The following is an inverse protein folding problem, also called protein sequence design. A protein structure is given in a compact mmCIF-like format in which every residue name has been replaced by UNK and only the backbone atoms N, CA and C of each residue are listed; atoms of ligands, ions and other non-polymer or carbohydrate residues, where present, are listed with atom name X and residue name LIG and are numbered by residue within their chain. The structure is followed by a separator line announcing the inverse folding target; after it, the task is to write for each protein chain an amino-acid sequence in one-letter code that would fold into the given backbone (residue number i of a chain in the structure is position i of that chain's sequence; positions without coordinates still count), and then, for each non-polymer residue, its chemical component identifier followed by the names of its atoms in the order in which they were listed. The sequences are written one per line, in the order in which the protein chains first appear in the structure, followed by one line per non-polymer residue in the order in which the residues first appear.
data_IF_866895513566
#
_entry.id   IF_866895513566
#
_cell.length_a   1.000
_cell.length_b   1.000
_cell.length_c   1.000
_cell.angle_alpha   90.00
_cell.angle_beta   90.00
_cell.angle_gamma   90.00
#
_symmetry.space_group_name_H-M   'P 1'
#
loop_
_entity.id
_entity.type
_entity.pdbx_description
1 polymer ?
#
# COMPACT_ATOMS: atom_id res chain seq x y z
N UNK A 1 -57.24 53.32 58.87
CA UNK A 1 -57.99 52.80 57.85
C UNK A 1 -56.97 53.57 56.67
N UNK A 2 -57.09 52.77 55.74
CA UNK A 2 -56.64 52.55 54.55
C UNK A 2 -55.54 53.78 53.66
N UNK A 3 -54.78 52.40 52.97
CA UNK A 3 -54.16 53.21 51.67
C UNK A 3 -52.37 53.90 51.47
N UNK A 4 -52.16 52.81 50.55
CA UNK A 4 -51.12 53.61 49.60
C UNK A 4 -50.11 54.51 49.67
N UNK A 5 -48.63 54.52 48.87
CA UNK A 5 -48.03 53.76 47.77
C UNK A 5 -46.67 54.08 47.81
N UNK A 6 -45.54 53.36 47.18
CA UNK A 6 -44.48 52.98 46.60
C UNK A 6 -43.48 54.31 46.78
N UNK A 7 -42.59 54.31 46.90
CA UNK A 7 -41.41 53.83 45.70
C UNK A 7 -39.92 53.47 46.84
N UNK A 8 -38.71 52.89 45.99
CA UNK A 8 -37.53 52.35 46.53
C UNK A 8 -36.22 52.84 45.59
N UNK A 9 -35.03 53.31 45.71
CA UNK A 9 -33.66 52.96 45.38
C UNK A 9 -33.33 51.56 45.34
N UNK A 10 -31.65 51.51 44.10
CA UNK A 10 -31.06 50.36 44.09
C UNK A 10 -29.66 50.69 44.82
N UNK A 11 -28.69 49.81 44.70
CA UNK A 11 -27.41 49.25 46.03
C UNK A 11 -26.16 49.80 44.93
N UNK A 12 -25.15 49.31 46.18
CA UNK A 12 -23.79 50.10 46.09
C UNK A 12 -22.74 49.07 45.69
N UNK A 13 -21.57 49.46 44.77
CA UNK A 13 -20.35 49.15 45.11
C UNK A 13 -18.61 49.99 46.12
N UNK A 14 -18.22 48.76 46.33
CA UNK A 14 -16.99 49.66 46.51
C UNK A 14 -15.98 48.48 47.11
N UNK A 15 -14.67 48.06 47.25
CA UNK A 15 -13.99 48.37 47.52
C UNK A 15 -12.75 47.13 48.18
N UNK A 16 -11.36 47.02 48.66
CA UNK A 16 -10.00 47.10 48.17
C UNK A 16 -9.59 46.09 48.56
N UNK A 17 -8.01 46.02 47.58
CA UNK A 17 -6.63 45.87 48.04
C UNK A 17 -6.32 44.60 48.88
N UNK A 18 -4.72 44.01 48.38
CA UNK A 18 -3.26 43.84 49.07
C UNK A 18 -2.56 43.07 48.26
N UNK A 19 -1.55 42.77 48.54
CA UNK A 19 -0.25 42.99 48.09
C UNK A 19 0.39 41.41 48.51
N UNK A 20 0.93 40.32 48.18
CA UNK A 20 1.77 39.27 48.06
C UNK A 20 2.19 39.25 49.34
N UNK A 21 2.76 38.16 49.69
CA UNK A 21 4.07 36.82 49.31
C UNK A 21 3.46 35.41 49.45
N UNK A 22 4.68 34.95 48.48
CA UNK A 22 5.79 33.70 48.96
C UNK A 22 4.79 32.40 48.07
N UNK A 23 5.97 31.24 47.55
CA UNK A 23 6.08 30.20 46.86
C UNK A 23 5.32 29.16 47.27
N UNK A 24 5.06 28.26 46.76
CA UNK A 24 4.65 27.00 46.83
C UNK A 24 4.57 25.73 45.60
N UNK A 25 5.39 25.09 45.56
CA UNK A 25 5.19 24.34 44.45
C UNK A 25 3.83 23.38 44.71
N UNK A 26 3.31 22.65 43.59
CA UNK A 26 2.20 22.09 43.33
C UNK A 26 1.33 22.83 41.81
N UNK A 27 1.04 22.26 41.16
CA UNK A 27 0.78 20.69 40.59
C UNK A 27 0.83 20.77 39.12
N UNK A 28 2.14 20.68 37.98
CA UNK A 28 1.41 20.66 37.10
C UNK A 28 1.59 19.10 36.09
N UNK A 29 0.99 18.00 36.98
CA UNK A 29 0.84 17.11 36.95
C UNK A 29 0.01 15.93 36.15
N UNK A 30 -1.65 16.59 36.12
CA UNK A 30 -2.34 16.37 35.00
C UNK A 30 -3.09 16.01 34.17
N UNK A 31 -2.55 17.18 33.14
CA UNK A 31 -3.16 17.41 32.06
C UNK A 31 -1.87 16.89 30.48
N UNK A 32 -0.89 17.03 31.20
CA UNK A 32 -0.18 16.21 30.15
C UNK A 32 0.05 14.92 29.97
N UNK A 33 -0.25 13.89 31.33
CA UNK A 33 -0.89 12.29 31.67
C UNK A 33 -2.11 12.17 30.31
N UNK A 34 -2.67 12.90 30.20
CA UNK A 34 -4.39 12.20 29.43
C UNK A 34 -3.64 12.47 27.77
N UNK A 35 -3.10 12.99 27.21
CA UNK A 35 -2.88 12.78 26.00
C UNK A 35 -1.58 12.40 25.48
N UNK A 36 -1.03 11.37 26.46
CA UNK A 36 0.19 10.83 26.06
C UNK A 36 0.42 8.98 26.47
N UNK A 37 -0.62 8.39 26.48
CA UNK A 37 -1.38 7.30 26.82
C UNK A 37 -2.47 6.87 26.04
N UNK A 38 -3.17 7.15 25.10
CA UNK A 38 -4.21 6.33 24.26
C UNK A 38 -3.14 4.76 23.92
N UNK A 39 -3.18 3.93 24.89
CA UNK A 39 -2.55 2.38 24.91
C UNK A 39 -3.04 1.98 23.90
N UNK A 40 -2.31 1.98 22.41
CA UNK A 40 -2.79 1.50 21.38
C UNK A 40 -3.21 0.20 21.50
N UNK A 41 -4.77 -0.09 21.99
CA UNK A 41 -5.70 -1.12 21.86
C UNK A 41 -5.54 -1.80 20.73
N UNK A 42 -4.92 -3.50 20.95
CA UNK A 42 -4.93 -4.00 19.61
C UNK A 42 -6.25 -4.35 19.53
N UNK A 43 -6.81 -4.12 18.72
CA UNK A 43 -7.87 -4.67 17.63
C UNK A 43 -8.11 -5.94 16.94
N UNK A 44 -7.96 -6.91 17.74
CA UNK A 44 -8.23 -8.37 17.31
C UNK A 44 -9.09 -8.72 16.73
N UNK A 45 -8.99 -9.57 15.26
CA UNK A 45 -9.90 -9.88 14.65
C UNK A 45 -10.89 -11.22 15.77
N UNK A 46 -12.12 -11.29 16.02
CA UNK A 46 -12.92 -12.06 16.31
C UNK A 46 -14.13 -13.01 15.86
N UNK A 47 -14.27 -13.93 15.71
CA UNK A 47 -15.06 -15.29 15.17
C UNK A 47 -16.34 -14.44 15.38
N UNK A 48 -16.83 -14.99 13.64
CA UNK A 48 -17.96 -13.81 13.45
C UNK A 48 -19.26 -15.04 13.32
N UNK A 49 -20.46 -14.88 13.98
CA UNK A 49 -21.34 -15.59 14.25
C UNK A 49 -21.29 -16.84 13.33
N UNK A 50 -21.56 -18.36 13.31
CA UNK A 50 -21.62 -19.73 12.19
C UNK A 50 -22.74 -19.32 11.13
N UNK A 51 -23.68 -19.10 11.17
CA UNK A 51 -24.02 -18.02 9.85
C UNK A 51 -23.58 -16.68 8.91
N UNK A 52 -23.44 -15.99 9.72
CA UNK A 52 -22.14 -14.98 8.52
C UNK A 52 -21.59 -15.69 8.14
N UNK A 53 -20.53 -16.50 8.76
CA UNK A 53 -19.13 -17.44 8.92
C UNK A 53 -19.48 -17.92 6.96
N UNK A 54 -20.89 -18.60 7.04
CA UNK A 54 -21.12 -19.09 6.37
C UNK A 54 -21.41 -18.65 4.95
N UNK A 55 -22.43 -17.11 5.25
CA UNK A 55 -22.38 -16.13 3.94
C UNK A 55 -21.18 -15.88 3.66
N UNK A 56 -19.86 -15.61 4.28
CA UNK A 56 -18.38 -14.91 3.66
C UNK A 56 -18.06 -16.29 3.14
N UNK A 57 -17.86 -17.33 3.57
CA UNK A 57 -17.17 -18.30 2.67
C UNK A 57 -18.03 -19.07 1.74
N UNK A 58 -19.10 -18.79 1.19
CA UNK A 58 -20.34 -18.83 0.05
C UNK A 58 -19.82 -17.60 -0.56
N UNK A 59 -19.38 -16.74 -0.54
CA UNK A 59 -18.90 -15.31 -1.28
C UNK A 59 -17.80 -15.49 -1.56
N UNK A 60 -16.82 -16.09 -0.64
CA UNK A 60 -14.71 -16.14 -1.39
C UNK A 60 -15.04 -17.41 -2.14
N UNK A 61 -15.69 -18.72 -1.58
CA UNK A 61 -15.50 -19.82 -2.63
C UNK A 61 -16.90 -19.83 -3.49
N UNK A 62 -17.65 -18.93 -3.99
CA UNK A 62 -18.27 -18.77 -5.03
C UNK A 62 -17.77 -17.35 -6.20
N UNK A 63 -17.06 -17.13 -5.50
CA UNK A 63 -16.29 -15.81 -6.66
C UNK A 63 -15.02 -16.83 -6.96
N UNK A 64 -14.51 -17.65 -6.16
CA UNK A 64 -13.44 -18.85 -6.42
C UNK A 64 -14.14 -19.63 -7.39
N UNK A 65 -15.16 -20.52 -7.60
CA UNK A 65 -15.61 -21.56 -8.12
C UNK A 65 -15.94 -20.53 -9.43
N UNK A 66 -16.56 -19.59 -9.78
CA UNK A 66 -16.64 -18.36 -10.95
C UNK A 66 -15.92 -18.13 -11.87
N UNK A 67 -14.45 -17.60 -11.32
CA UNK A 67 -13.23 -16.99 -11.65
C UNK A 67 -12.74 -18.22 -11.83
N UNK A 68 -12.68 -19.14 -11.10
CA UNK A 68 -11.85 -20.98 -11.26
C UNK A 68 -11.79 -21.39 -12.97
N UNK A 69 -13.51 -21.13 -13.02
CA UNK A 69 -14.10 -21.64 -14.42
C UNK A 69 -13.54 -21.08 -15.03
N UNK A 70 -13.96 -19.56 -15.09
CA UNK A 70 -13.42 -18.73 -16.44
C UNK A 70 -11.91 -19.03 -17.03
N UNK A 71 -11.08 -18.83 -15.28
CA UNK A 71 -9.28 -18.71 -15.63
C UNK A 71 -9.16 -20.25 -16.13
N UNK A 72 -10.02 -21.26 -16.56
CA UNK A 72 -9.85 -22.64 -17.00
C UNK A 72 -10.21 -22.38 -18.21
N UNK A 73 -11.28 -21.80 -18.80
CA UNK A 73 -12.02 -21.81 -19.86
C UNK A 73 -10.45 -20.53 -21.13
N UNK A 74 -10.31 -19.83 -20.30
CA UNK A 74 -9.21 -19.10 -20.66
C UNK A 74 -7.75 -19.76 -21.11
N UNK A 75 -7.10 -20.57 -20.35
CA UNK A 75 -6.26 -21.21 -20.11
C UNK A 75 -6.39 -21.77 -21.27
N UNK A 76 -7.57 -22.93 -21.89
CA UNK A 76 -8.04 -23.46 -22.90
C UNK A 76 -7.97 -22.50 -24.62
N UNK A 77 -8.18 -21.21 -24.08
CA UNK A 77 -8.30 -20.80 -25.43
C UNK A 77 -7.12 -20.12 -25.71
N UNK A 78 -5.99 -19.89 -24.45
CA UNK A 78 -4.66 -19.44 -24.58
C UNK A 78 -3.62 -20.65 -25.07
N UNK A 79 -3.45 -21.63 -24.90
CA UNK A 79 -3.77 -22.68 -24.85
C UNK A 79 -3.80 -22.68 -26.73
N UNK A 80 -4.97 -23.05 -27.26
CA UNK A 80 -5.40 -22.65 -28.63
C UNK A 80 -4.64 -21.41 -29.56
N UNK A 81 -4.56 -20.53 -28.71
CA UNK A 81 -4.26 -18.84 -29.71
C UNK A 81 -3.65 -18.28 -28.19
N UNK A 82 -2.08 -18.32 -27.88
CA UNK A 82 -1.04 -17.56 -27.14
C UNK A 82 -1.96 -16.34 -27.12
N UNK A 83 -1.98 -15.59 -26.48
CA UNK A 83 -2.02 -13.90 -26.17
C UNK A 83 -0.54 -13.31 -26.20
N UNK A 84 -0.20 -12.60 -27.20
CA UNK A 84 1.17 -11.96 -27.73
C UNK A 84 0.96 -11.24 -25.91
N UNK A 85 2.88 -10.92 -26.15
CA UNK A 85 3.22 -10.46 -24.68
C UNK A 85 3.26 -10.94 -23.64
N UNK A 86 2.93 -12.42 -23.51
CA UNK A 86 2.92 -13.76 -22.62
C UNK A 86 4.89 -13.83 -21.58
N UNK A 87 4.44 -14.53 -20.66
CA UNK A 87 6.13 -14.56 -20.08
C UNK A 87 6.87 -15.02 -21.31
N UNK A 88 8.00 -14.99 -21.35
CA UNK A 88 9.45 -15.60 -21.69
C UNK A 88 9.23 -17.20 -21.61
N UNK A 89 9.29 -17.35 -19.82
CA UNK A 89 9.62 -18.46 -19.21
C UNK A 89 8.54 -18.83 -18.32
N UNK A 90 7.75 -19.86 -17.96
CA UNK A 90 7.10 -20.34 -16.80
C UNK A 90 8.19 -21.74 -16.01
N UNK A 91 8.60 -21.03 -14.94
CA UNK A 91 9.29 -22.01 -14.36
C UNK A 91 9.14 -22.73 -12.75
N UNK A 92 8.91 -23.58 -12.17
CA UNK A 92 8.39 -24.09 -11.42
C UNK A 92 9.88 -24.45 -10.71
N UNK A 93 10.16 -24.23 -8.98
CA UNK A 93 10.72 -23.97 -7.73
C UNK A 93 10.73 -25.47 -7.17
N UNK A 94 11.55 -26.04 -6.92
CA UNK A 94 11.08 -27.06 -6.04
C UNK A 94 10.79 -26.53 -4.68
N UNK A 95 11.06 -25.52 -4.31
CA UNK A 95 10.19 -25.04 -3.16
C UNK A 95 9.05 -24.96 -3.19
N UNK A 96 8.16 -24.71 -4.18
CA UNK A 96 6.81 -24.67 -4.74
C UNK A 96 6.45 -24.88 -5.88
N UNK A 97 6.65 -26.68 -6.02
CA UNK A 97 6.66 -26.90 -7.57
C UNK A 97 5.39 -26.67 -8.40
N UNK A 98 4.50 -26.62 -7.16
CA UNK A 98 3.07 -26.10 -8.08
C UNK A 98 2.54 -24.83 -8.68
N UNK A 99 3.79 -23.95 -8.44
CA UNK A 99 3.80 -22.35 -8.78
C UNK A 99 4.94 -22.19 -9.45
N UNK A 100 4.11 -21.91 -10.98
CA UNK A 100 4.72 -20.98 -12.42
C UNK A 100 5.06 -19.96 -12.11
N UNK A 101 6.44 -19.73 -11.72
CA UNK A 101 6.82 -17.90 -11.71
C UNK A 101 6.87 -17.81 -13.22
N UNK A 102 6.77 -16.55 -13.09
CA UNK A 102 6.51 -15.95 -14.68
C UNK A 102 7.56 -15.14 -14.90
N UNK A 103 8.51 -15.34 -16.28
CA UNK A 103 9.32 -14.26 -16.17
C UNK A 103 9.82 -13.67 -17.62
N UNK A 104 9.65 -12.67 -17.37
CA UNK A 104 9.95 -11.57 -18.76
C UNK A 104 10.39 -10.58 -18.75
N UNK A 105 10.91 -11.37 -19.77
CA UNK A 105 12.78 -10.55 -20.72
C UNK A 105 12.23 -9.11 -21.94
N UNK A 106 13.21 -8.09 -21.25
CA UNK A 106 13.15 -7.12 -22.25
C UNK A 106 12.93 -7.46 -24.00
N UNK A 107 12.30 -6.91 -24.53
CA UNK A 107 12.08 -7.25 -26.10
C UNK A 107 13.66 -7.38 -26.39
N UNK A 108 14.58 -5.88 -26.31
CA UNK A 108 15.94 -5.42 -26.13
C UNK A 108 16.93 -6.41 -25.83
N UNK A 109 16.57 -7.38 -25.01
CA UNK A 109 17.52 -7.98 -24.21
C UNK A 109 18.03 -9.82 -24.83
N UNK A 110 19.53 -9.61 -25.34
CA UNK A 110 20.09 -10.38 -25.52
C UNK A 110 20.05 -11.26 -24.66
N UNK A 111 19.56 -12.73 -25.16
CA UNK A 111 19.72 -13.85 -24.42
C UNK A 111 21.13 -14.23 -24.29
N UNK A 112 22.57 -14.07 -25.30
CA UNK A 112 23.52 -14.35 -25.30
C UNK A 112 24.33 -13.33 -24.81
N UNK A 113 23.69 -12.20 -24.13
CA UNK A 113 24.85 -11.34 -23.59
C UNK A 113 24.93 -11.62 -22.42
N UNK A 114 26.00 -11.37 -21.75
CA UNK A 114 26.74 -11.32 -20.01
C UNK A 114 25.97 -10.48 -19.44
N UNK A 115 25.26 -9.15 -19.60
CA UNK A 115 24.97 -8.69 -19.51
C UNK A 115 23.97 -8.91 -18.08
N UNK A 116 23.49 -8.55 -16.77
CA UNK A 116 22.70 -8.63 -15.56
C UNK A 116 21.66 -7.40 -16.30
N UNK A 117 20.27 -7.65 -15.69
CA UNK A 117 19.21 -6.70 -15.59
C UNK A 117 18.89 -6.28 -14.01
N UNK A 118 18.78 -4.92 -14.29
CA UNK A 118 17.81 -4.55 -13.12
C UNK A 118 16.52 -5.70 -13.03
N UNK A 119 15.96 -6.10 -11.68
CA UNK A 119 14.98 -7.22 -11.82
C UNK A 119 13.77 -6.56 -10.50
N UNK A 120 12.22 -6.66 -11.05
CA UNK A 120 11.50 -6.33 -10.53
C UNK A 120 10.70 -7.38 -10.05
N UNK A 121 10.27 -7.90 -8.98
CA UNK A 121 9.19 -9.29 -8.38
C UNK A 121 8.02 -8.79 -8.50
N UNK A 122 6.96 -8.86 -9.28
CA UNK A 122 5.64 -8.71 -9.59
C UNK A 122 5.11 -9.44 -8.87
N UNK A 123 3.76 -9.14 -7.95
CA UNK A 123 3.04 -9.76 -6.98
C UNK A 123 1.52 -8.90 -7.52
N UNK A 124 0.46 -9.89 -7.78
CA UNK A 124 -0.64 -9.36 -8.20
C UNK A 124 -1.75 -10.16 -7.03
N UNK A 125 -2.54 -9.25 -7.31
CA UNK A 125 -3.62 -9.03 -6.53
C UNK A 125 -4.63 -9.49 -6.40
N UNK A 126 -5.92 -9.39 -5.75
CA UNK A 126 -7.17 -10.06 -5.59
C UNK A 126 -7.42 -10.30 -4.11
N UNK A 127 -7.61 -9.20 -3.53
CA UNK A 127 -7.75 -9.65 -1.93
C UNK A 127 -7.37 -10.71 -1.28
N UNK A 128 -6.16 -11.16 -1.52
CA UNK A 128 -5.43 -12.27 -0.89
C UNK A 128 -6.12 -13.69 -1.26
N UNK A 129 -7.23 -13.82 -1.82
CA UNK A 129 -8.60 -14.81 -1.83
C UNK A 129 -8.50 -15.03 -3.02
N UNK A 130 -8.46 -14.17 -4.15
CA UNK A 130 -9.02 -14.52 -5.57
C UNK A 130 -7.34 -14.52 -6.51
N UNK A 131 -7.62 -14.37 -7.90
CA UNK A 131 -6.54 -14.05 -8.80
C UNK A 131 -5.25 -15.08 -9.04
N UNK A 132 -4.57 -14.89 -10.10
CA UNK A 132 -3.49 -15.95 -10.67
C UNK A 132 -2.13 -15.04 -11.13
N UNK A 133 -1.11 -14.97 -10.90
CA UNK A 133 0.17 -14.75 -11.41
C UNK A 133 0.02 -13.86 -12.70
N UNK A 134 -1.04 -15.04 -13.32
CA UNK A 134 -1.00 -14.53 -14.98
C UNK A 134 -2.03 -12.93 -15.40
N UNK A 135 -2.81 -12.61 -14.24
CA UNK A 135 -3.70 -11.81 -14.41
C UNK A 135 -2.84 -10.37 -14.53
N UNK A 136 -1.32 -10.02 -14.22
CA UNK A 136 -0.71 -9.01 -14.90
C UNK A 136 0.04 -9.19 -16.01
N UNK A 137 0.08 -10.46 -16.24
CA UNK A 137 1.06 -10.48 -17.60
C UNK A 137 1.09 -9.44 -18.91
N UNK A 138 0.03 -8.81 -18.90
CA UNK A 138 0.16 -7.81 -20.20
C UNK A 138 0.92 -6.48 -19.50
N UNK A 139 0.82 -6.35 -18.12
CA UNK A 139 1.87 -5.50 -17.33
C UNK A 139 2.77 -5.33 -17.36
N UNK A 140 3.06 -6.63 -16.89
CA UNK A 140 4.61 -7.36 -16.67
C UNK A 140 5.49 -7.32 -17.78
N UNK A 141 4.81 -7.44 -19.19
CA UNK A 141 5.29 -7.61 -20.16
C UNK A 141 5.59 -6.01 -20.69
N UNK A 142 4.36 -4.99 -20.50
CA UNK A 142 4.95 -3.47 -20.91
C UNK A 142 5.54 -2.63 -20.32
N UNK A 143 5.86 -3.26 -18.92
CA UNK A 143 7.14 -2.76 -17.86
C UNK A 143 7.94 -3.43 -18.02
N UNK A 144 8.66 -4.70 -18.47
CA UNK A 144 9.84 -5.20 -18.77
C UNK A 144 10.30 -4.35 -20.36
N UNK A 145 9.48 -4.54 -20.96
CA UNK A 145 9.69 -3.74 -22.62
C UNK A 145 10.08 -2.56 -22.42
N UNK A 146 9.06 -1.58 -21.67
CA UNK A 146 9.30 0.11 -21.62
C UNK A 146 10.68 0.41 -21.09
N UNK A 147 10.70 -0.62 -19.78
CA UNK A 147 11.39 0.19 -18.74
C UNK A 147 12.99 -0.64 -18.50
N UNK A 148 13.40 -1.32 -19.82
CA UNK A 148 14.30 -2.30 -20.38
C UNK A 148 14.78 -3.34 -18.96
N UNK A 149 13.95 -3.63 -18.06
CA UNK A 149 14.05 -4.49 -16.72
C UNK A 149 13.44 -5.95 -16.65
N UNK A 150 14.07 -6.90 -16.36
CA UNK A 150 13.85 -8.39 -15.84
C UNK A 150 12.35 -8.26 -15.02
N UNK A 151 11.63 -9.12 -15.41
CA UNK A 151 9.61 -8.78 -14.60
C UNK A 151 9.93 -10.17 -14.27
N UNK A 152 9.99 -10.60 -12.90
CA UNK A 152 9.46 -11.89 -12.33
C UNK A 152 8.37 -11.94 -11.72
N UNK A 153 6.73 -12.44 -12.33
CA UNK A 153 5.37 -11.96 -11.72
C UNK A 153 5.78 -13.90 -10.63
N UNK A 154 5.38 -13.29 -9.10
CA UNK A 154 5.63 -14.56 -7.77
C UNK A 154 3.81 -14.93 -7.65
N UNK A 155 3.75 -16.34 -7.99
CA UNK A 155 2.12 -17.14 -7.13
C UNK A 155 2.51 -16.82 -5.99
N UNK A 156 1.25 -16.72 -5.08
CA UNK A 156 0.97 -17.59 -3.76
C UNK A 156 -0.12 -18.01 -3.32
N UNK A 157 -0.26 -18.91 -2.42
CA UNK A 157 -1.47 -19.19 -1.99
C UNK A 157 -2.42 -18.02 -1.64
N UNK A 158 -3.81 -19.24 -1.82
CA UNK A 158 -4.98 -18.25 -1.72
C UNK A 158 -5.87 -18.67 -0.23
N UNK A 159 -6.11 -17.55 0.07
CA UNK A 159 -7.25 -17.81 1.28
C UNK A 159 -8.53 -17.95 0.80
N UNK A 160 -9.57 -18.60 1.53
CA UNK A 160 -9.49 -18.74 3.01
C UNK A 160 -8.43 -20.19 3.33
N UNK A 161 -7.92 -21.11 2.20
CA UNK A 161 -7.42 -22.22 2.61
C UNK A 161 -5.90 -22.27 2.97
N UNK A 162 -5.04 -21.05 2.58
CA UNK A 162 -4.39 -20.35 2.93
C UNK A 162 -4.12 -19.08 3.75
N UNK A 163 -4.86 -19.21 4.78
CA UNK A 163 -4.99 -17.43 5.68
C UNK A 163 -3.32 -17.07 5.48
N UNK A 164 -3.17 -16.58 6.43
CA UNK A 164 -2.21 -15.33 6.74
C UNK A 164 -1.08 -15.93 7.50
N UNK A 165 -0.10 -16.50 7.28
CA UNK A 165 0.93 -15.83 6.94
C UNK A 165 1.46 -16.68 5.61
N UNK A 166 0.50 -17.69 4.79
CA UNK A 166 0.83 -18.36 4.16
C UNK A 166 1.38 -17.49 2.97
N UNK A 167 0.68 -16.69 2.30
CA UNK A 167 1.28 -15.96 1.43
C UNK A 167 2.49 -15.41 0.91
N UNK A 168 2.84 -15.02 2.14
CA UNK A 168 3.89 -13.98 2.48
C UNK A 168 5.17 -15.41 2.50
N UNK A 169 4.88 -16.83 3.24
CA UNK A 169 5.81 -17.67 2.88
C UNK A 169 6.28 -18.05 1.85
N UNK A 170 5.15 -18.22 1.19
CA UNK A 170 5.67 -18.62 -0.47
C UNK A 170 6.24 -17.84 -1.24
N UNK A 171 6.15 -16.64 -1.29
CA UNK A 171 6.61 -15.63 -1.81
C UNK A 171 8.45 -15.36 -1.20
N UNK A 172 8.53 -15.72 -0.13
CA UNK A 172 9.88 -15.45 0.66
C UNK A 172 10.40 -16.34 -0.19
N UNK A 173 10.21 -17.69 0.19
CA UNK A 173 10.67 -19.50 -0.69
C UNK A 173 10.70 -18.82 -1.92
N UNK A 174 10.08 -18.51 -3.27
CA UNK A 174 10.15 -18.30 -4.16
C UNK A 174 11.25 -16.95 -4.63
N UNK A 175 10.67 -16.20 -3.90
CA UNK A 175 12.19 -14.97 -4.15
C UNK A 175 13.50 -15.11 -3.82
N UNK A 176 13.68 -16.20 -2.96
CA UNK A 176 14.99 -16.58 -2.61
C UNK A 176 15.17 -17.65 -3.31
N UNK A 177 14.51 -18.62 -4.21
CA UNK A 177 14.62 -19.26 -4.96
C UNK A 177 15.25 -18.85 -6.29
N UNK A 178 14.89 -18.15 -6.77
CA UNK A 178 15.23 -17.10 -8.14
C UNK A 178 15.97 -16.63 -7.94
N UNK A 179 16.54 -15.68 -6.93
CA UNK A 179 17.72 -14.83 -6.61
C UNK A 179 18.93 -16.02 -6.86
N UNK A 180 18.70 -17.35 -6.34
CA UNK A 180 19.62 -18.15 -6.42
C UNK A 180 19.45 -19.14 -7.87
N UNK A 181 18.57 -18.68 -9.01
CA UNK A 181 18.95 -19.55 -10.25
C UNK A 181 19.92 -18.32 -11.05
N UNK A 182 21.19 -19.17 -10.96
CA UNK A 182 22.24 -18.41 -12.15
C UNK A 182 21.56 -18.70 -13.75
N UNK A 183 20.59 -18.99 -14.21
CA UNK A 183 20.39 -19.10 -15.15
C UNK A 183 19.66 -17.66 -15.72
N UNK A 184 19.60 -16.83 -14.77
CA UNK A 184 18.65 -15.67 -14.77
C UNK A 184 19.62 -14.58 -14.84
N UNK A 185 19.43 -13.04 -15.72
CA UNK A 185 20.82 -12.88 -15.85
C UNK A 185 20.25 -11.35 -14.57
N UNK A 186 19.61 -12.04 -13.29
CA UNK A 186 19.49 -10.78 -12.14
C UNK A 186 21.10 -10.02 -12.07
N UNK A 187 20.89 -8.37 -11.91
CA UNK A 187 21.45 -8.12 -10.96
C UNK A 187 21.28 -7.84 -10.07
N UNK A 188 22.08 -8.28 -8.85
CA UNK A 188 21.71 -8.54 -7.23
C UNK A 188 21.77 -7.12 -6.61
N UNK A 189 22.24 -6.30 -7.36
CA UNK A 189 22.29 -4.53 -6.23
C UNK A 189 20.71 -4.00 -7.02
N UNK A 190 20.11 -4.22 -8.00
CA UNK A 190 19.34 -3.29 -8.69
C UNK A 190 17.79 -4.73 -8.73
N UNK A 191 17.20 -4.64 -7.26
CA UNK A 191 16.10 -5.30 -7.26
C UNK A 191 14.96 -4.69 -6.38
N UNK A 192 13.83 -4.94 -6.67
CA UNK A 192 12.52 -4.39 -6.37
C UNK A 192 11.70 -5.13 -6.04
N UNK A 193 10.87 -4.87 -5.21
CA UNK A 193 9.74 -5.66 -5.70
C UNK A 193 8.17 -4.81 -5.67
N UNK A 194 7.20 -5.24 -6.09
CA UNK A 194 5.99 -4.29 -6.92
C UNK A 194 4.76 -5.23 -6.94
N UNK A 195 3.72 -5.01 -6.15
CA UNK A 195 2.58 -5.31 -6.58
C UNK A 195 1.39 -4.20 -6.72
N UNK A 196 0.23 -5.09 -6.73
CA UNK A 196 -0.99 -4.80 -6.82
C UNK A 196 -2.59 -5.55 -5.78
N UNK A 197 -3.07 -4.07 -5.04
CA UNK A 197 -4.09 -4.17 -4.42
C UNK A 197 -3.54 -5.30 -3.51
N UNK A 198 -3.89 -6.53 -3.08
CA UNK A 198 -3.19 -7.51 -1.88
C UNK A 198 -1.93 -7.93 -2.65
N UNK A 199 -1.64 -7.80 -3.29
CA UNK A 199 -0.26 -7.97 -3.54
C UNK A 199 0.83 -6.73 -3.62
N UNK A 200 0.24 -5.14 -3.31
CA UNK A 200 1.01 -4.36 -3.00
C UNK A 200 0.83 -4.66 -1.17
N UNK A 201 -0.06 -5.02 -0.94
CA UNK A 201 0.09 -5.29 0.38
C UNK A 201 1.41 -6.39 0.96
N UNK A 202 1.29 -7.35 0.37
CA UNK A 202 2.16 -8.54 0.35
C UNK A 202 3.96 -7.80 -0.14
N UNK A 203 3.55 -6.92 -1.22
CA UNK A 203 5.24 -6.65 -1.43
C UNK A 203 5.73 -5.79 -0.60
N UNK A 204 5.10 -4.90 0.60
CA UNK A 204 5.23 -4.24 1.36
C UNK A 204 5.19 -5.56 2.25
N UNK A 205 4.84 -6.29 2.82
CA UNK A 205 4.99 -7.55 4.03
C UNK A 205 6.64 -8.59 3.58
N UNK A 206 6.88 -8.66 2.81
CA UNK A 206 7.82 -9.35 2.34
C UNK A 206 8.57 -8.88 2.46
N UNK A 207 9.11 -7.44 2.13
CA UNK A 207 10.21 -6.18 2.21
C UNK A 207 10.72 -6.45 3.49
N UNK A 208 9.66 -6.66 4.61
CA UNK A 208 9.32 -6.72 6.01
C UNK A 208 10.14 -7.92 6.75
N UNK A 209 10.01 -8.53 5.95
CA UNK A 209 10.28 -10.42 6.67
C UNK A 209 11.80 -10.26 6.94
N UNK A 210 11.77 -10.48 8.55
CA UNK A 210 13.48 -10.48 9.05
C UNK A 210 14.63 -11.62 8.28
N UNK A 211 13.88 -12.73 7.65
CA UNK A 211 14.77 -13.67 6.42
C UNK A 211 15.03 -13.00 5.30
N UNK A 212 13.97 -12.31 4.83
CA UNK A 212 14.77 -11.10 3.66
C UNK A 212 15.61 -10.27 4.07
N UNK A 213 15.43 -9.14 5.20
CA UNK A 213 16.22 -8.46 5.79
C UNK A 213 18.12 -9.11 6.08
N UNK A 214 18.06 -10.22 6.53
CA UNK A 214 18.98 -11.17 6.72
C UNK A 214 19.77 -11.24 5.26
N UNK A 215 19.49 -11.40 4.23
CA UNK A 215 19.35 -11.48 2.82
C UNK A 215 20.26 -10.64 2.65
N UNK A 216 21.47 -11.04 2.02
CA UNK A 216 22.71 -9.94 1.39
C UNK A 216 21.89 -9.38 -0.15
N UNK A 217 21.13 -9.91 -0.74
CA UNK A 217 20.07 -9.66 -1.87
C UNK A 217 19.05 -9.29 -1.07
N UNK A 218 18.57 -7.79 -0.84
CA UNK A 218 17.63 -7.00 0.01
C UNK A 218 16.61 -6.57 -1.19
N UNK A 219 15.67 -6.06 -1.10
CA UNK A 219 14.78 -5.05 -2.74
C UNK A 219 15.15 -3.92 -1.71
N UNK A 220 15.65 -2.92 -2.88
CA UNK A 220 15.97 -1.55 -2.18
C UNK A 220 14.62 -0.82 -2.14
N UNK A 221 13.84 -1.50 -2.99
CA UNK A 221 12.78 -0.77 -2.89
C UNK A 221 11.30 -1.51 -3.04
N UNK A 222 10.26 -1.13 -2.31
CA UNK A 222 9.01 -1.31 -2.54
C UNK A 222 7.99 -1.03 -3.46
N UNK A 223 7.05 -1.23 -4.53
CA UNK A 223 6.35 -0.53 -5.02
C UNK A 223 4.51 -0.79 -4.33
N UNK A 224 3.87 -0.46 -3.92
CA UNK A 224 2.13 -0.87 -3.85
C UNK A 224 1.49 -0.04 -4.72
N UNK A 225 0.48 -0.64 -5.56
CA UNK A 225 0.16 0.02 -6.48
C UNK A 225 -1.56 -0.89 -6.32
N UNK A 226 -2.73 0.78 -5.59
CA UNK A 226 -3.75 0.45 -4.68
C UNK A 226 -3.57 -0.29 -3.92
N UNK A 227 -2.77 -0.02 -3.09
CA UNK A 227 -2.61 -1.32 -2.05
C UNK A 227 -3.71 -1.40 -0.91
N UNK A 228 -3.44 -2.65 -0.27
CA UNK A 228 -4.73 -3.40 0.86
C UNK A 228 -4.03 -3.01 1.79
N UNK A 229 -4.10 -2.10 2.28
CA UNK A 229 -2.30 -1.62 3.30
C UNK A 229 -3.31 -1.36 4.88
N UNK A 230 -4.59 -1.61 5.23
CA UNK A 230 -5.12 -1.29 6.51
C UNK A 230 -6.22 -2.41 6.44
N UNK A 231 -5.93 -3.73 7.00
CA UNK A 231 -7.04 -4.46 7.51
C UNK A 231 -8.34 -4.43 8.56
N UNK A 232 -7.52 -3.27 9.66
CA UNK A 232 -8.12 -2.96 10.57
C UNK A 232 -9.51 -1.89 10.11
N UNK A 233 -9.28 -1.00 9.53
CA UNK A 233 -10.30 -0.18 9.25
C UNK A 233 -11.50 -0.82 8.15
N UNK A 234 -12.73 -0.39 8.67
CA UNK A 234 -13.88 -1.07 8.01
C UNK A 234 -14.30 -0.44 6.22
N UNK A 235 -14.48 -1.35 5.82
CA UNK A 235 -14.85 -0.42 4.40
C UNK A 235 -15.64 0.53 4.35
N UNK A 236 -16.82 1.01 5.31
CA UNK A 236 -17.26 2.23 5.41
C UNK A 236 -16.04 3.53 5.45
N UNK A 237 -15.07 3.33 6.15
CA UNK A 237 -14.34 4.08 7.17
C UNK A 237 -13.16 4.12 5.42
N UNK A 238 -12.86 3.12 4.71
CA UNK A 238 -12.25 3.47 3.47
C UNK A 238 -13.34 4.61 2.46
N UNK A 239 -13.98 4.06 2.23
CA UNK A 239 -15.16 4.96 1.60
C UNK A 239 -15.12 6.16 1.70
N UNK A 240 -15.68 6.95 2.99
CA UNK A 240 -15.77 8.00 3.34
C UNK A 240 -15.17 8.65 3.03
N UNK A 241 -13.54 8.48 2.45
CA UNK A 241 -12.59 9.19 2.37
C UNK A 241 -12.01 9.45 0.86
N UNK A 242 -13.16 8.90 -0.12
CA UNK A 242 -12.95 8.80 -1.61
C UNK A 242 -13.67 10.21 -2.14
N UNK A 243 -13.34 10.52 -3.06
CA UNK A 243 -14.47 11.29 -4.19
C UNK A 243 -14.92 10.69 -4.99
N UNK A 244 -16.03 10.54 -4.67
CA UNK A 244 -16.92 9.54 -5.63
C UNK A 244 -17.42 10.31 -6.34
N UNK A 245 -17.13 9.53 -7.65
CA UNK A 245 -17.82 9.85 -9.46
C UNK A 245 -18.22 9.27 -9.98
N UNK A 246 -19.80 8.55 -9.45
CA UNK A 246 -20.28 7.42 -10.55
C UNK A 246 -20.66 7.48 -12.13
N UNK A 247 -20.68 9.15 -12.57
CA UNK A 247 -20.68 9.49 -13.35
C UNK A 247 -19.47 9.23 -14.63
N UNK A 248 -18.31 9.16 -14.10
CA UNK A 248 -17.08 8.58 -14.93
C UNK A 248 -16.41 7.11 -14.55
N UNK A 249 -17.74 6.38 -13.92
CA UNK A 249 -16.82 4.97 -13.77
C UNK A 249 -17.73 3.88 -14.90
N UNK A 250 -16.74 2.77 -15.72
CA UNK A 250 -17.53 1.74 -16.44
C UNK A 250 -18.32 0.74 -15.48
N UNK A 251 -19.29 0.42 -16.14
CA UNK A 251 -19.92 -0.76 -15.26
C UNK A 251 -18.80 -1.88 -14.71
N UNK A 252 -18.68 -2.53 -13.59
CA UNK A 252 -19.49 -2.51 -12.94
C UNK A 252 -18.98 -1.46 -11.41
N UNK A 253 -18.53 -0.55 -11.35
CA UNK A 253 -18.39 0.59 -10.70
C UNK A 253 -19.38 1.98 -10.64
N UNK A 254 -19.94 1.99 -11.79
CA UNK A 254 -20.93 2.91 -11.95
C UNK A 254 -21.91 2.66 -11.01
N UNK A 255 -22.10 2.10 -10.05
CA UNK A 255 -22.93 1.88 -9.18
C UNK A 255 -22.63 2.73 -7.93
N UNK A 256 -23.94 3.40 -6.94
CA UNK A 256 -23.29 3.95 -5.77
C UNK A 256 -22.44 3.47 -4.59
N UNK A 257 -22.17 2.22 -4.88
CA UNK A 257 -21.34 1.36 -3.95
C UNK A 257 -20.63 0.62 -4.59
N UNK A 258 -19.15 0.94 -4.05
CA UNK A 258 -17.86 0.07 -4.40
C UNK A 258 -17.99 -1.38 -4.68
N UNK A 259 -17.85 -1.93 -5.53
CA UNK A 259 -17.93 -3.53 -5.91
C UNK A 259 -16.72 -4.51 -4.25
N UNK A 260 -15.61 -3.55 -4.28
CA UNK A 260 -14.23 -3.56 -3.50
C UNK A 260 -14.96 -3.67 -1.65
N UNK A 261 -15.53 -3.02 -1.72
CA UNK A 261 -16.47 -2.24 -0.08
C UNK A 261 -17.36 -3.40 0.05
N UNK A 262 -18.11 -4.42 -1.24
CA UNK A 262 -19.23 -5.22 -0.77
C UNK A 262 -18.15 -6.48 -0.74
N UNK A 263 -16.86 -6.61 -1.10
CA UNK A 263 -16.13 -7.68 -1.17
C UNK A 263 -14.75 -7.68 0.38
N UNK A 264 -14.43 -6.39 1.42
CA UNK A 264 -13.92 -6.15 1.62
C UNK A 264 -13.72 -7.00 3.05
N UNK A 265 -15.16 -7.29 3.49
CA UNK A 265 -15.61 -8.37 4.84
C UNK A 265 -14.50 -9.15 4.84
N UNK A 266 -14.99 -10.26 3.34
CA UNK A 266 -15.21 -11.24 2.90
C UNK A 266 -13.57 -12.02 2.67
N UNK A 267 -12.84 -11.06 2.29
CA UNK A 267 -11.64 -10.80 1.96
C UNK A 267 -10.47 -11.01 2.80
N UNK A 268 -10.80 -10.01 4.11
CA UNK A 268 -10.34 -9.47 5.26
C UNK A 268 -11.05 -11.07 6.14
N UNK A 269 -12.16 -11.51 6.06
CA UNK A 269 -12.78 -13.30 6.45
C UNK A 269 -11.69 -14.00 6.07
N UNK A 270 -11.36 -14.80 5.12
CA UNK A 270 -10.64 -15.49 4.73
C UNK A 270 -8.92 -15.07 4.42
N UNK A 271 -8.89 -14.23 5.07
CA UNK A 271 -7.14 -14.21 4.64
C UNK A 271 -6.61 -14.40 6.41
N UNK A 272 -7.47 -13.53 7.10
CA UNK A 272 -7.36 -13.27 8.77
C UNK A 272 -7.12 -14.38 9.67
N UNK A 273 -6.33 -14.84 10.29
CA UNK A 273 -6.93 -15.63 11.05
C UNK A 273 -7.60 -15.54 12.54
N UNK A 274 -8.27 -16.09 13.06
CA UNK A 274 -9.20 -15.32 14.48
C UNK A 274 -7.90 -15.02 15.56
N UNK A 275 -8.35 -14.03 16.24
CA UNK A 275 -7.10 -13.43 17.50
C UNK A 275 -5.94 -12.57 16.96
N UNK A 276 -6.02 -12.75 15.80
CA UNK A 276 -4.34 -11.93 15.06
C UNK A 276 -4.73 -10.53 14.92
N UNK A 277 -4.10 -9.99 15.82
CA UNK A 277 -3.99 -8.30 15.42
C UNK A 277 -3.90 -8.04 14.49
N UNK A 278 -5.08 -6.86 13.89
CA UNK A 278 -5.55 -6.66 12.54
C UNK A 278 -4.33 -5.55 12.07
N UNK A 279 -3.04 -4.82 13.25
CA UNK A 279 -2.39 -4.06 13.40
C UNK A 279 -0.66 -4.74 13.14
N UNK A 280 -1.14 -6.18 12.84
CA UNK A 280 0.26 -6.28 12.72
C UNK A 280 0.58 -5.81 11.38
N UNK A 281 2.03 -5.32 11.50
CA UNK A 281 2.79 -4.56 10.07
C UNK A 281 3.06 -5.47 9.02
N UNK A 282 2.89 -6.97 9.42
CA UNK A 282 2.74 -7.42 7.99
C UNK A 282 1.69 -7.66 6.90
N UNK A 283 0.29 -7.73 8.05
CA UNK A 283 -1.01 -8.04 7.99
C UNK A 283 -1.37 -6.71 6.96
N UNK A 284 -1.16 -6.08 7.70
CA UNK A 284 -1.42 -4.35 7.38
C UNK A 284 -0.54 -3.44 7.50
N UNK A 285 0.12 -3.31 6.34
CA UNK A 285 1.97 -2.39 6.29
C UNK A 285 1.40 -0.92 6.62
N UNK A 286 0.10 -0.48 6.51
CA UNK A 286 0.26 0.78 7.28
C UNK A 286 0.26 0.83 8.21
N UNK A 287 0.81 0.34 9.22
CA UNK A 287 1.68 0.55 11.02
C UNK A 287 2.70 -0.17 10.62
N UNK A 288 3.75 -0.62 9.58
CA UNK A 288 4.95 -0.43 9.38
C UNK A 288 6.34 0.15 9.87
N UNK A 289 7.25 0.64 10.55
CA UNK A 289 7.85 1.50 10.51
C UNK A 289 9.23 0.78 9.65
N UNK A 290 9.99 2.18 9.32
CA UNK A 290 11.31 2.19 8.96
C UNK A 290 12.25 0.83 9.63
N UNK A 291 12.36 1.62 10.75
CA UNK A 291 13.45 0.63 11.45
C UNK A 291 12.28 -0.58 12.35
N UNK A 292 13.63 -1.86 12.77
CA UNK A 292 12.96 -2.52 13.39
C UNK A 292 12.92 -2.03 15.01
N UNK A 293 11.42 -1.73 15.58
CA UNK A 293 11.17 -1.48 16.81
C UNK A 293 12.02 -2.20 17.90
N UNK A 294 13.04 -1.93 18.42
CA UNK A 294 13.68 -3.24 19.36
C UNK A 294 12.75 -3.62 20.51
N UNK A 295 11.92 -4.93 19.89
CA UNK A 295 11.64 -5.98 21.04
C UNK A 295 10.53 -5.49 22.10
N UNK A 296 9.93 -4.38 21.93
CA UNK A 296 8.90 -3.69 23.24
C UNK A 296 7.52 -3.63 22.64
N UNK A 297 7.42 -4.24 22.83
CA UNK A 297 5.47 -5.01 22.36
C UNK A 297 5.25 -5.98 22.46
N UNK A 298 5.70 -7.09 22.33
CA UNK A 298 5.89 -8.30 21.91
C UNK A 298 5.14 -8.97 23.64
N UNK A 299 4.81 -8.03 24.53
CA UNK A 299 3.44 -9.00 24.98
C UNK A 299 2.14 -9.88 24.96
N UNK A 300 2.54 -10.93 24.50
CA UNK A 300 1.38 -11.39 23.39
C UNK A 300 2.10 -12.50 22.96
N UNK A 301 2.62 -13.29 23.55
CA UNK A 301 2.78 -14.52 22.67
C UNK A 301 1.89 -15.82 23.29
N UNK A 302 0.87 -15.65 22.10
CA UNK A 302 -0.07 -16.90 21.95
C UNK A 302 0.91 -17.96 21.48
N UNK A 303 0.87 -18.87 22.78
CA UNK A 303 1.48 -20.16 22.34
C UNK A 303 1.30 -20.81 20.91
N UNK A 304 2.20 -20.88 19.95
CA UNK A 304 1.92 -21.71 19.08
C UNK A 304 2.06 -21.85 17.51
N UNK A 305 2.38 -20.51 17.25
CA UNK A 305 2.30 -20.18 16.14
C UNK A 305 3.95 -19.27 15.36
N UNK A 306 3.48 -20.14 14.14
CA UNK A 306 5.15 -19.58 13.20
C UNK A 306 4.62 -18.29 12.39
N UNK A 307 4.06 -17.44 13.45
CA UNK A 307 4.36 -16.23 12.67
C UNK A 307 5.36 -15.34 12.45
N UNK A 308 5.64 -15.50 11.22
CA UNK A 308 7.36 -14.68 10.66
C UNK A 308 7.30 -13.06 11.81
N UNK A 309 9.03 -13.01 11.92
CA UNK A 309 9.35 -12.09 13.15
C UNK A 309 8.74 -10.90 11.55
N UNK A 310 8.62 -9.75 12.27
CA UNK A 310 8.51 -8.18 11.39
C UNK A 310 10.14 -7.91 11.69
N UNK A 311 10.77 -6.86 10.80
CA UNK A 311 11.50 -5.84 10.47
C UNK A 311 10.55 -4.77 9.77
N UNK A 312 11.71 -3.20 10.05
CA UNK A 312 11.27 -2.40 9.15
C UNK A 312 11.10 -2.16 7.55
N UNK A 313 10.43 -1.39 6.61
CA UNK A 313 10.37 -1.48 5.36
C UNK A 313 11.41 -0.75 4.55
N UNK A 314 11.38 -1.24 3.41
CA UNK A 314 12.79 -1.25 2.45
C UNK A 314 13.37 0.67 2.45
N UNK A 315 14.76 1.02 1.96
CA UNK A 315 14.81 2.33 1.80
C UNK A 315 13.98 3.28 0.93
N UNK A 316 13.55 2.59 -0.03
CA UNK A 316 12.90 3.16 -1.08
C UNK A 316 10.96 2.70 -1.21
N UNK A 317 10.21 3.68 -0.79
CA UNK A 317 8.93 2.84 -0.60
C UNK A 317 8.15 4.02 -1.81
N UNK A 318 7.33 3.35 -3.11
CA UNK A 318 6.76 3.86 -3.58
C UNK A 318 5.23 3.73 -3.53
N UNK A 319 4.66 4.59 -3.29
CA UNK A 319 2.66 4.22 -3.23
C UNK A 319 2.23 4.86 -3.95
N UNK A 320 1.15 3.95 -5.08
CA UNK A 320 -0.18 4.90 -6.04
C UNK A 320 -1.30 4.29 -5.74
N UNK A 321 -1.72 5.65 -5.08
CA UNK A 321 -3.55 5.56 -5.69
C UNK A 321 -4.18 5.73 -7.11
N UNK A 322 -4.87 5.05 -6.33
CA UNK A 322 -6.13 5.27 -7.66
C UNK A 322 -7.28 6.45 -7.10
N UNK A 323 -7.64 7.44 -7.75
CA UNK A 323 -8.47 8.67 -7.30
C UNK A 323 -9.81 7.69 -6.80
N UNK A 324 -10.71 7.18 -7.45
CA UNK A 324 -12.27 6.61 -7.19
C UNK A 324 -11.54 5.09 -6.50
N UNK A 325 -10.82 5.11 -5.47
CA UNK A 325 -10.28 4.00 -5.26
C UNK A 325 -10.61 4.05 -3.41
N UNK A 326 -11.53 2.92 -3.13
CA UNK A 326 -11.33 2.88 -1.76
C UNK A 326 -10.23 3.02 -0.98
N UNK A 327 -9.04 2.22 -1.60
CA UNK A 327 -7.72 1.99 -0.95
C UNK A 327 -6.60 3.37 -1.35
N UNK A 328 -7.10 4.49 -1.78
CA UNK A 328 -6.26 5.28 -2.80
C UNK A 328 -6.20 6.02 -1.05
N UNK A 329 -7.19 6.04 -0.27
CA UNK A 329 -6.61 6.75 0.96
C UNK A 329 -5.80 6.02 1.97
N UNK A 330 -5.74 4.99 1.89
CA UNK A 330 -4.63 4.15 2.42
C UNK A 330 -3.36 4.87 2.28
N UNK A 331 -2.97 4.36 0.93
CA UNK A 331 -1.98 4.74 -0.05
C UNK A 331 -1.08 6.28 0.41
N UNK A 332 -2.36 7.37 0.37
CA UNK A 332 -2.08 8.68 0.95
C UNK A 332 -1.51 8.78 2.62
N UNK A 333 -1.62 7.77 3.34
CA UNK A 333 -2.21 7.87 4.54
C UNK A 333 -0.68 7.12 4.97
N UNK A 334 -0.74 6.30 4.46
CA UNK A 334 1.14 5.28 4.95
C UNK A 334 2.21 6.41 4.19
N UNK A 335 2.00 6.75 3.22
CA UNK A 335 3.03 7.83 2.78
C UNK A 335 3.55 9.41 3.42
N UNK A 336 2.57 9.71 3.96
CA UNK A 336 2.22 11.03 4.68
C UNK A 336 2.87 10.48 6.17
N UNK A 337 2.57 9.34 6.91
CA UNK A 337 3.75 8.83 7.66
C UNK A 337 4.40 8.46 7.52
N UNK A 338 4.77 8.10 6.54
CA UNK A 338 6.13 7.43 6.65
C UNK A 338 7.20 8.62 6.01
N UNK A 339 6.81 9.59 5.30
CA UNK A 339 7.37 11.24 5.28
C UNK A 339 7.55 11.73 6.83
N UNK A 340 6.69 11.31 8.01
CA UNK A 340 6.83 12.32 8.80
C UNK A 340 7.95 11.50 10.39
N UNK A 341 7.53 10.01 9.64
CA UNK A 341 8.78 9.35 10.26
C UNK A 341 9.97 8.97 9.80
N UNK A 342 10.38 9.05 8.52
CA UNK A 342 11.87 9.67 7.66
C UNK A 342 12.67 10.64 7.92
N UNK A 343 12.02 11.49 8.70
CA UNK A 343 12.68 12.79 9.12
C UNK A 343 14.16 12.57 9.43
N UNK A 344 15.17 12.45 8.65
CA UNK A 344 16.30 12.42 9.01
C UNK A 344 17.11 13.70 9.85
N UNK A 345 17.48 13.04 11.38
CA UNK A 345 17.82 13.52 11.81
C UNK A 345 19.44 14.16 11.45
N UNK A 346 19.06 15.95 11.21
CA UNK A 346 20.48 16.42 11.07
C UNK A 346 21.28 16.51 12.10
N UNK A 347 22.45 16.76 12.50
CA UNK A 347 23.46 16.72 13.54
C UNK A 347 23.29 18.02 14.20
N UNK A 348 22.20 18.94 13.89
CA UNK A 348 22.09 19.97 15.42
C UNK A 348 20.34 20.04 15.93
N UNK A 349 20.05 18.99 15.46
CA UNK A 349 18.67 18.65 16.39
C UNK A 349 17.61 19.48 16.19
N UNK A 350 17.45 20.41 14.90
CA UNK A 350 16.45 20.51 14.17
C UNK A 350 15.79 19.95 12.92
N UNK A 351 14.43 19.75 13.34
CA UNK A 351 13.99 18.90 12.22
C UNK A 351 13.33 19.94 11.03
N UNK A 352 13.86 19.58 9.85
CA UNK A 352 12.91 19.99 8.87
C UNK A 352 11.49 19.25 8.37
N UNK A 353 10.57 19.55 9.41
CA UNK A 353 9.28 18.64 9.31
C UNK A 353 8.52 19.53 7.45
N UNK A 354 8.41 18.44 6.64
CA UNK A 354 8.04 18.50 5.70
C UNK A 354 6.40 18.43 5.90
N UNK A 355 5.92 19.77 5.65
CA UNK A 355 4.20 19.65 6.26
C UNK A 355 3.95 18.63 4.64
N UNK A 356 3.65 17.46 5.02
CA UNK A 356 2.91 16.41 4.56
C UNK A 356 1.50 16.66 5.39
N UNK A 357 0.20 16.23 4.77
CA UNK A 357 -1.08 16.38 5.29
C UNK A 357 -1.15 15.04 6.33
N UNK A 358 -1.71 15.89 7.22
CA UNK A 358 -2.22 15.01 8.27
C UNK A 358 -3.70 14.04 8.11
N UNK A 359 -3.45 13.23 7.41
CA UNK A 359 -4.56 12.38 6.79
C UNK A 359 -5.53 11.68 8.38
N UNK A 360 -5.10 11.62 9.30
CA UNK A 360 -5.78 11.58 10.82
C UNK A 360 -5.83 12.78 12.16
N UNK A 361 -5.90 13.71 11.08
CA UNK A 361 -6.10 14.95 11.93
C UNK A 361 -8.06 15.70 11.83
N UNK A 362 -8.11 15.82 12.62
CA UNK A 362 -9.85 16.43 12.53
C UNK A 362 -10.30 17.12 11.04
N UNK A 363 -9.11 17.92 10.87
CA UNK A 363 -9.49 19.00 9.76
C UNK A 363 -9.88 17.79 8.29
N UNK A 364 -10.65 18.51 7.97
CA UNK A 364 -11.41 17.64 6.09
C UNK A 364 -10.57 18.32 5.10
N UNK A 365 -10.00 19.03 5.40
CA UNK A 365 -8.98 19.18 4.08
C UNK A 365 -7.66 18.34 4.04
N UNK A 366 -7.23 18.23 5.24
CA UNK A 366 -5.70 17.21 5.62
C UNK A 366 -6.49 16.09 5.50
N UNK A 367 -8.16 15.52 5.66
CA UNK A 367 -8.68 14.32 5.11
C UNK A 367 -8.85 13.89 3.18
N UNK A 368 -8.48 14.54 2.75
CA UNK A 368 -8.91 14.44 1.31
C UNK A 368 -7.57 13.89 0.49
N UNK A 369 -7.50 13.20 -0.32
CA UNK A 369 -6.49 12.94 -1.29
C UNK A 369 -6.62 13.84 -2.23
N UNK A 370 -5.26 14.28 -2.90
CA UNK A 370 -5.15 14.94 -4.37
C UNK A 370 -6.10 16.84 -4.47
N UNK A 371 -6.21 17.27 -3.42
CA UNK A 371 -6.19 18.77 -3.44
C UNK A 371 -5.30 19.37 -3.92
N UNK A 372 -5.24 20.10 -4.87
CA UNK A 372 -4.00 21.27 -5.60
C UNK A 372 -3.98 22.54 -5.06
N UNK A 373 -3.43 22.38 -3.62
CA UNK A 373 -2.65 23.52 -3.01
C UNK A 373 -2.10 22.64 -1.71
N UNK A 374 -0.84 22.20 -1.56
CA UNK A 374 0.11 22.09 -0.93
C UNK A 374 0.68 23.15 -0.56
N UNK A 375 0.94 23.67 0.74
CA UNK A 375 1.55 25.19 1.27
C UNK A 375 2.98 25.13 0.57
N UNK A 376 3.61 26.28 0.72
CA UNK A 376 4.99 26.72 0.51
C UNK A 376 5.87 25.73 0.64
N UNK A 377 6.33 25.10 0.18
CA UNK A 377 7.51 24.00 -0.12
C UNK A 377 7.78 24.04 -1.91
N UNK A 378 8.40 24.36 -2.38
CA UNK A 378 8.29 24.45 -4.11
C UNK A 378 8.65 22.45 -4.35
N UNK A 379 7.04 22.24 -4.39
CA UNK A 379 6.90 21.51 -5.59
C UNK A 379 7.45 21.58 -6.96
N UNK A 380 8.52 20.95 -7.31
CA UNK A 380 9.07 21.12 -8.70
C UNK A 380 7.74 21.09 -9.74
N UNK A 381 7.24 22.13 -10.41
CA UNK A 381 6.10 22.59 -11.30
C UNK A 381 7.29 22.34 -12.82
N UNK A 382 7.46 21.10 -13.21
CA UNK A 382 8.21 21.08 -14.63
C UNK A 382 6.71 21.93 -15.17
N UNK A 383 7.54 22.63 -15.95
CA UNK A 383 6.49 23.94 -16.49
C UNK A 383 5.78 22.68 -18.24
N UNK A 384 4.24 23.31 -18.04
CA UNK A 384 3.32 23.17 -18.91
C UNK A 384 3.86 23.20 -20.65
N UNK A 385 3.87 22.02 -21.28
CA UNK A 385 4.77 21.39 -22.44
C UNK A 385 3.13 20.40 -23.17
N UNK A 386 2.27 21.45 -22.46
CA UNK A 386 0.93 20.72 -23.94
C UNK A 386 0.73 19.54 -24.04
N UNK A 387 0.97 18.76 -23.02
CA UNK A 387 0.73 17.33 -23.30
C UNK A 387 -0.70 17.09 -22.20
N UNK A 388 -1.69 16.79 -22.11
CA UNK A 388 -2.60 16.81 -21.57
C UNK A 388 -2.50 16.09 -20.50
N UNK A 389 -2.29 16.62 -19.43
CA UNK A 389 -2.16 16.41 -17.71
C UNK A 389 -3.27 16.65 -17.33
N UNK A 390 -4.45 16.85 -16.76
CA UNK A 390 -5.60 17.21 -15.79
C UNK A 390 -5.24 16.61 -14.43
N UNK A 391 -4.27 17.13 -13.46
CA UNK A 391 -4.15 16.72 -12.37
C UNK A 391 -3.43 15.44 -11.67
N UNK A 392 -1.99 15.40 -12.20
CA UNK A 392 -1.42 14.15 -10.87
C UNK A 392 -1.03 14.88 -10.32
N UNK A 393 -1.46 14.49 -8.56
CA UNK A 393 -1.16 15.03 -7.50
C UNK A 393 -0.14 13.80 -6.93
N UNK A 394 0.96 14.37 -6.52
CA UNK A 394 2.00 13.37 -5.81
C UNK A 394 3.27 14.38 -5.07
N UNK A 395 3.92 13.77 -4.34
CA UNK A 395 4.84 14.23 -3.93
C UNK A 395 6.40 12.97 -4.00
N UNK A 396 7.58 13.46 -4.08
CA UNK A 396 8.67 12.66 -3.53
C UNK A 396 9.41 13.39 -2.49
N UNK A 397 9.59 12.11 -1.34
CA UNK A 397 10.83 13.17 -0.56
C UNK A 397 11.70 12.39 -0.56
N UNK A 398 12.97 12.61 -0.69
CA UNK A 398 14.17 12.08 -0.67
C UNK A 398 15.55 12.45 0.50
N UNK A 399 16.11 11.71 0.97
CA UNK A 399 16.64 12.03 2.27
C UNK A 399 17.65 11.26 1.93
N UNK A 400 18.92 11.77 2.28
CA UNK A 400 20.34 10.99 2.37
C UNK A 400 20.99 11.44 3.67
N UNK A 401 21.83 10.36 4.15
CA UNK A 401 23.01 10.90 5.49
C UNK A 401 24.24 11.61 4.53
N UNK A 402 24.85 11.72 5.46
CA UNK A 402 25.88 13.09 4.21
C UNK A 402 27.10 12.26 3.53
N UNK A 403 27.21 12.01 2.29
CA UNK A 403 28.18 12.13 1.38
C UNK A 403 28.16 10.68 0.91
N UNK A 404 26.71 10.28 0.15
CA UNK A 404 26.30 9.97 -1.18
C UNK A 404 25.95 10.52 -2.03
N UNK A 405 26.08 10.16 -3.48
CA UNK A 405 25.49 10.59 -4.39
C UNK A 405 23.97 10.29 -5.17
N UNK A 406 23.44 9.40 -3.91
CA UNK A 406 22.38 8.65 -4.29
C UNK A 406 21.58 8.65 -2.70
N UNK A 407 20.19 8.97 -2.84
CA UNK A 407 19.58 9.49 -1.35
C UNK A 407 19.78 8.22 -0.83
N UNK A 408 19.75 7.77 0.45
CA UNK A 408 19.69 6.75 1.32
C UNK A 408 18.39 5.86 1.48
N UNK A 409 17.22 6.98 1.31
CA UNK A 409 15.84 6.68 1.39
C UNK A 409 14.95 7.50 0.56
N UNK A 410 13.88 7.05 0.55
CA UNK A 410 12.76 7.89 -0.63
C UNK A 410 11.63 7.24 -0.35
N UNK A 411 10.08 8.53 0.00
CA UNK A 411 8.77 8.06 -0.23
C UNK A 411 8.29 8.94 -1.08
N UNK A 412 8.28 8.29 -2.30
CA UNK A 412 7.17 8.42 -3.42
C UNK A 412 5.80 8.26 -3.40
N UNK A 413 5.07 9.45 -3.49
CA UNK A 413 3.37 8.83 -3.47
C UNK A 413 2.79 9.63 -5.02
N UNK A 414 2.08 8.54 -5.59
CA UNK A 414 1.05 8.90 -6.65
C UNK A 414 0.20 9.02 -6.87
N UNK A 415 -0.53 10.04 -7.07
CA UNK A 415 -2.39 9.84 -7.40
C UNK A 415 -2.10 9.58 -8.98
N UNK A 416 -3.12 8.60 -8.98
CA UNK A 416 -3.14 8.14 -10.41
C UNK A 416 -4.63 8.86 -10.91
N UNK A 417 -5.48 8.88 -12.28
CA UNK A 417 -6.66 8.79 -12.49
C UNK A 417 -7.07 7.02 -12.14
N UNK A 418 -8.15 7.49 -11.89
CA UNK A 418 -9.30 5.45 -11.56
C UNK A 418 -8.92 4.46 -12.63
N UNK A 419 -8.74 5.35 -13.79
CA UNK A 419 -8.70 4.22 -14.87
C UNK A 419 -7.32 3.01 -14.60
N UNK A 420 -6.87 3.20 -13.65
CA UNK A 420 -5.61 1.85 -13.43
C UNK A 420 -5.67 0.80 -12.40
N UNK A 421 -6.52 0.45 -11.92
CA UNK A 421 -7.48 -0.13 -10.96
C UNK A 421 -6.87 -1.60 -11.45
N UNK A 422 -6.59 -2.67 -10.46
CA UNK A 422 -6.17 -3.82 -10.45
C UNK A 422 -7.30 -4.84 -10.64
N UNK A 423 -8.72 -4.80 -10.05
CA UNK A 423 -9.82 -4.94 -10.35
C UNK A 423 -10.40 -4.59 -11.91
N UNK A 424 -10.39 -3.14 -12.12
CA UNK A 424 -10.73 -2.83 -13.87
C UNK A 424 -10.09 -3.76 -14.62
N UNK A 425 -8.81 -4.62 -15.07
CA UNK A 425 -7.82 -5.40 -15.11
C UNK A 425 -8.36 -6.67 -15.13
N UNK A 426 -8.91 -7.15 -14.19
CA UNK A 426 -9.43 -8.55 -13.60
C UNK A 426 -10.98 -8.50 -14.70
N UNK A 427 -11.78 -7.41 -14.42
CA UNK A 427 -12.83 -7.47 -15.01
C UNK A 427 -12.61 -7.12 -16.70
N UNK A 428 -12.40 -6.35 -17.06
CA UNK A 428 -11.67 -6.21 -18.19
C UNK A 428 -11.21 -7.35 -19.37
N UNK A 429 -10.33 -7.78 -18.93
CA UNK A 429 -9.52 -9.02 -19.83
C UNK A 429 -10.83 -9.75 -20.19
N UNK A 430 -11.25 -9.87 -18.68
CA UNK A 430 -12.48 -11.09 -18.62
C UNK A 430 -13.87 -10.67 -19.20
N UNK A 431 -13.80 -9.56 -19.68
CA UNK A 431 -15.11 -9.09 -20.63
C UNK A 431 -14.78 -9.15 -21.95
N UNK A 432 -13.64 -9.81 -22.51
CA UNK A 432 -13.22 -9.91 -23.58
C UNK A 432 -12.99 -8.22 -24.31
N UNK A 433 -12.98 -7.68 -23.44
CA UNK A 433 -12.52 -5.88 -24.24
C UNK A 433 -10.53 -5.84 -23.95
N UNK A 434 -10.41 -6.17 -25.38
CA UNK A 434 -8.91 -6.85 -25.89
C UNK A 434 -8.49 -4.93 -25.81
N UNK A 435 -8.83 -3.97 -25.49
CA UNK A 435 -8.23 -2.78 -25.87
C UNK A 435 -8.76 -1.74 -24.67
N UNK A 436 -7.80 -1.41 -23.68
CA UNK A 436 -8.27 -0.35 -22.68
C UNK A 436 -8.51 1.01 -23.73
N UNK A 437 -9.24 1.62 -23.38
CA UNK A 437 -9.64 3.21 -24.51
C UNK A 437 -8.23 3.79 -24.67
N UNK A 438 -7.93 4.72 -25.67
CA UNK A 438 -6.61 5.18 -25.67
C UNK A 438 -6.31 6.19 -24.56
N UNK A 439 -6.88 6.72 -24.06
CA UNK A 439 -6.69 7.69 -22.74
C UNK A 439 -6.04 6.65 -21.55
N UNK A 440 -6.74 5.60 -21.03
CA UNK A 440 -6.64 4.57 -20.28
C UNK A 440 -5.41 3.88 -20.59
N UNK A 441 -4.86 3.72 -21.78
CA UNK A 441 -3.25 3.10 -21.98
C UNK A 441 -1.96 4.24 -21.50
N UNK A 442 -2.75 5.99 -22.20
CA UNK A 442 -1.51 6.84 -21.85
C UNK A 442 -1.58 6.70 -20.47
N UNK A 443 -2.47 7.17 -19.63
CA UNK A 443 -1.85 6.94 -18.15
C UNK A 443 -1.64 5.62 -17.73
N UNK A 444 -1.65 4.99 -18.40
CA UNK A 444 -0.80 3.39 -17.37
C UNK A 444 0.32 3.28 -18.13
N UNK A 445 0.58 3.83 -19.40
CA UNK A 445 2.05 4.02 -19.43
C UNK A 445 2.77 4.88 -19.00
N UNK A 446 1.92 6.26 -18.79
CA UNK A 446 3.14 7.44 -18.17
C UNK A 446 3.00 6.54 -16.32
N UNK A 447 2.35 6.24 -15.75
CA UNK A 447 2.42 6.02 -14.57
C UNK A 447 3.89 4.42 -14.74
N UNK A 448 3.61 3.65 -15.53
CA UNK A 448 4.73 2.49 -15.50
C UNK A 448 6.25 3.64 -16.11
N UNK A 449 5.90 4.38 -16.55
CA UNK A 449 7.46 5.34 -17.06
C UNK A 449 7.68 6.23 -15.65
N UNK A 450 7.15 6.17 -14.89
CA UNK A 450 7.40 7.27 -13.49
C UNK A 450 7.73 6.29 -12.25
N UNK A 451 7.06 5.39 -12.27
CA UNK A 451 7.93 4.14 -11.42
C UNK A 451 9.15 3.31 -12.04
N UNK A 452 9.53 3.19 -13.36
CA UNK A 452 10.34 2.90 -13.66
C UNK A 452 11.65 3.94 -14.01
N UNK A 453 11.79 5.24 -14.28
CA UNK A 453 12.42 6.08 -13.84
C UNK A 453 12.57 6.40 -12.55
N UNK A 454 11.75 6.49 -11.37
CA UNK A 454 12.10 6.15 -10.11
C UNK A 454 13.21 5.10 -9.86
N UNK A 455 12.74 3.64 -9.93
CA UNK A 455 13.66 2.86 -10.30
C UNK A 455 15.34 2.92 -10.46
N UNK A 456 15.61 3.43 -11.84
CA UNK A 456 16.36 3.60 -12.15
C UNK A 456 17.27 4.85 -11.51
N UNK A 457 16.62 6.33 -11.38
CA UNK A 457 17.28 7.29 -11.38
C UNK A 457 17.19 7.30 -9.71
N UNK A 458 16.45 7.20 -9.09
CA UNK A 458 16.12 7.13 -7.51
C UNK A 458 17.10 6.20 -6.51
N UNK A 459 16.62 4.84 -6.93
CA UNK A 459 17.20 3.87 -6.23
C UNK A 459 18.22 2.87 -6.44
N UNK A 460 18.53 3.27 -7.87
CA UNK A 460 19.26 2.13 -7.90
C UNK A 460 20.55 3.34 -8.52
N UNK A 461 20.53 4.49 -9.25
CA UNK A 461 21.73 5.64 -9.84
C UNK A 461 21.91 4.81 -11.09
N UNK A 462 21.09 4.47 -11.86
CA UNK A 462 21.73 3.43 -13.20
C UNK A 462 21.08 4.23 -14.49
#
# INVERSE_FOLDING_TARGET
MSAATLTRPPPTHASQAVRRPTESQHDNGSLDHMHRKRKRQKKSRYPPPFTQKVGLAAQVYGLQGLLGTATWFQGWREWLYPPGGGPNIVKAYEVRPSFGVRIFFPVSYDLTSPQTLPTVFSIHGGGFCLGAARDDDEWNRAFADSQEMLVISLPYSKAPRAPFPAALHDLESLYLAVLSDESLPIDRTSVAVLGYDAGGNLALGLSQLLAMRKNTVFPSAAVSISGYLDLERSAAEKSQNRPYRADLLPWPRNGTVDPLASTHEAYVWGYTPYGHDLRDPLLSPAYATWTDEDGAGASGAGRGGQGGRSGGLPQHVCLVGAELDMLAHESWRLACRLVRDGGVKRGDGQYEKWRVPDPDADDLSEKICGRGQSGQGEMDQKADDGLSLRHRSGFEVRWANTGSASPDGSVKWILVPDELHGFDRVVASRAGATQLQPAQHRDTNACVGEIGEWLRETVWGI
#
